data_IF_681905955528
#
_entry.id   IF_681905955528
#
_cell.length_a   1.000
_cell.length_b   1.000
_cell.length_c   1.000
_cell.angle_alpha   90.00
_cell.angle_beta   90.00
_cell.angle_gamma   90.00
#
_symmetry.space_group_name_H-M   'P 1'
#
loop_
_entity.id
_entity.type
_entity.pdbx_description
1 polymer ?
#
# COMPACT_ATOMS: atom_id res chain seq x y z
N UNK A 1 16.60 -30.21 50.46
CA UNK A 1 17.49 -31.58 49.77
C UNK A 1 16.12 -32.46 49.07
N UNK A 2 16.02 -32.58 48.23
CA UNK A 2 15.15 -33.29 48.08
C UNK A 2 14.00 -32.76 46.57
N UNK A 3 14.70 -32.63 45.66
CA UNK A 3 14.80 -32.19 44.09
C UNK A 3 15.34 -32.77 43.05
N UNK A 4 16.30 -33.13 43.37
CA UNK A 4 17.13 -33.62 42.36
C UNK A 4 16.77 -35.57 42.39
N UNK A 5 16.07 -36.09 42.94
CA UNK A 5 15.82 -37.58 42.77
C UNK A 5 14.96 -37.78 41.72
N UNK A 6 14.20 -37.10 41.43
CA UNK A 6 12.66 -37.08 40.41
C UNK A 6 13.16 -37.16 39.11
N UNK A 7 14.55 -36.71 38.98
CA UNK A 7 14.64 -36.51 37.21
C UNK A 7 15.30 -37.43 36.58
N UNK A 8 16.10 -38.34 37.49
CA UNK A 8 16.83 -39.83 36.95
C UNK A 8 15.80 -41.01 36.65
N UNK A 9 14.30 -40.94 37.06
CA UNK A 9 13.51 -42.19 37.05
C UNK A 9 12.76 -42.13 35.87
N UNK A 10 12.65 -41.75 34.87
CA UNK A 10 12.32 -41.52 34.20
C UNK A 10 12.97 -41.93 33.02
N UNK A 11 14.41 -41.78 32.42
CA UNK A 11 15.36 -42.07 31.33
C UNK A 11 15.81 -43.22 31.75
N UNK A 12 15.80 -43.61 32.82
CA UNK A 12 16.65 -45.06 33.06
C UNK A 12 15.16 -46.02 32.27
N UNK A 13 14.26 -46.11 33.00
CA UNK A 13 13.46 -47.06 33.07
C UNK A 13 12.59 -47.42 31.12
N UNK A 14 12.52 -46.10 30.64
CA UNK A 14 11.90 -46.38 29.20
C UNK A 14 12.96 -47.07 28.32
N UNK A 15 14.00 -46.62 28.07
CA UNK A 15 15.37 -47.93 27.40
C UNK A 15 15.32 -48.96 28.02
N UNK A 16 15.38 -49.12 29.24
CA UNK A 16 14.90 -50.95 29.46
C UNK A 16 13.71 -51.55 29.80
N UNK A 17 12.66 -50.91 29.61
CA UNK A 17 11.64 -51.04 29.02
C UNK A 17 11.02 -50.96 27.96
N UNK A 18 11.73 -50.86 27.10
CA UNK A 18 11.79 -50.70 25.10
C UNK A 18 12.63 -52.40 25.39
N UNK A 19 13.63 -52.35 25.80
CA UNK A 19 14.83 -53.38 25.82
C UNK A 19 13.49 -54.36 26.03
N UNK A 20 13.21 -54.79 27.11
CA UNK A 20 12.10 -56.11 27.39
C UNK A 20 11.18 -56.49 26.46
N UNK A 21 10.47 -55.52 26.12
CA UNK A 21 9.21 -55.19 25.24
C UNK A 21 10.11 -55.93 24.13
N UNK A 22 10.75 -55.46 23.45
CA UNK A 22 11.64 -55.95 22.41
C UNK A 22 12.53 -57.09 21.97
N UNK A 23 12.96 -57.62 23.42
CA UNK A 23 13.72 -58.75 23.62
C UNK A 23 12.44 -60.30 23.59
N UNK A 24 11.47 -60.40 23.62
CA UNK A 24 10.56 -61.14 23.48
C UNK A 24 9.68 -61.47 22.34
N UNK A 25 9.89 -62.52 21.92
CA UNK A 25 9.59 -62.82 20.47
C UNK A 25 8.07 -62.79 20.38
N UNK A 26 7.34 -63.08 21.31
CA UNK A 26 5.92 -62.63 21.22
C UNK A 26 5.95 -61.25 20.54
N UNK A 27 6.29 -60.28 21.73
CA UNK A 27 6.55 -59.23 21.54
C UNK A 27 6.84 -58.51 20.47
N UNK A 28 7.36 -58.70 19.59
CA UNK A 28 7.86 -58.49 18.37
C UNK A 28 7.27 -58.92 17.48
N UNK A 29 6.63 -60.13 17.48
CA UNK A 29 5.04 -60.68 16.29
C UNK A 29 3.84 -59.72 16.22
N UNK A 30 3.60 -59.34 18.05
CA UNK A 30 2.18 -58.87 17.68
C UNK A 30 2.81 -57.36 17.63
N UNK A 31 3.71 -56.90 17.71
CA UNK A 31 4.54 -55.49 17.15
C UNK A 31 3.86 -55.29 15.46
N UNK A 32 4.90 -56.49 14.85
CA UNK A 32 4.46 -56.44 13.73
C UNK A 32 3.51 -56.41 13.00
N UNK A 33 2.49 -57.08 13.31
CA UNK A 33 1.19 -57.50 12.85
C UNK A 33 0.10 -56.35 13.24
N UNK A 34 0.53 -55.20 14.34
CA UNK A 34 0.15 -54.18 14.44
C UNK A 34 0.60 -52.65 13.69
N UNK A 35 2.05 -52.87 13.05
CA UNK A 35 2.50 -52.21 12.16
C UNK A 35 1.84 -52.32 10.84
N UNK A 36 2.30 -53.82 10.43
CA UNK A 36 1.60 -54.21 9.63
C UNK A 36 -0.18 -53.67 9.11
N UNK A 37 -0.84 -53.65 9.97
CA UNK A 37 -2.09 -53.38 10.02
C UNK A 37 -2.38 -51.99 9.93
N UNK A 38 -1.68 -51.15 10.59
CA UNK A 38 -1.42 -49.38 10.32
C UNK A 38 -1.14 -49.50 8.73
N UNK A 39 0.21 -50.31 8.20
CA UNK A 39 0.35 -49.34 7.04
C UNK A 39 -1.03 -50.29 5.58
N UNK A 40 -1.41 -51.08 6.05
CA UNK A 40 -2.76 -51.67 5.08
C UNK A 40 -3.75 -50.82 5.68
N UNK A 41 -4.56 -50.56 6.75
CA UNK A 41 -5.13 -49.30 6.52
C UNK A 41 -4.75 -47.82 6.30
N UNK A 42 -3.65 -47.30 6.60
CA UNK A 42 -3.39 -46.42 5.98
C UNK A 42 -3.09 -46.46 4.39
N UNK A 43 -2.72 -47.66 3.87
CA UNK A 43 -3.07 -47.71 2.34
C UNK A 43 -4.02 -47.47 1.32
N UNK A 44 -5.36 -48.11 2.31
CA UNK A 44 -6.49 -47.78 2.16
C UNK A 44 -7.45 -46.67 2.14
N UNK A 45 -6.50 -45.80 3.11
CA UNK A 45 -6.98 -44.13 3.43
C UNK A 45 -6.58 -43.41 2.15
N UNK A 46 -5.06 -44.44 2.12
CA UNK A 46 -4.51 -43.08 1.25
C UNK A 46 -5.22 -43.27 -0.36
N UNK A 47 -5.23 -44.67 -0.45
CA UNK A 47 -5.84 -45.22 -1.95
C UNK A 47 -7.34 -44.57 -1.91
N UNK A 48 -8.38 -44.23 -1.12
CA UNK A 48 -9.60 -43.50 -0.88
C UNK A 48 -9.37 -42.51 -1.25
N UNK A 49 -8.52 -41.93 -0.75
CA UNK A 49 -8.24 -40.53 -0.43
C UNK A 49 -8.01 -40.01 -2.21
N UNK A 50 -6.78 -40.43 -2.88
CA UNK A 50 -6.63 -40.78 -4.13
C UNK A 50 -7.39 -40.63 -5.24
N UNK A 51 -8.71 -41.69 -4.89
CA UNK A 51 -9.40 -42.08 -5.97
C UNK A 51 -10.29 -41.02 -5.99
N UNK A 52 -11.19 -40.44 -4.46
CA UNK A 52 -12.31 -39.95 -4.91
C UNK A 52 -12.27 -38.36 -4.14
N UNK A 53 -11.05 -38.09 -3.48
CA UNK A 53 -10.97 -36.32 -3.10
C UNK A 53 -9.52 -35.83 -3.64
N UNK A 54 -8.57 -36.48 -5.09
CA UNK A 54 -7.39 -35.77 -5.05
C UNK A 54 -7.93 -34.90 -6.04
N UNK A 55 -8.91 -34.99 -7.22
CA UNK A 55 -9.32 -34.38 -8.32
C UNK A 55 -9.56 -33.22 -7.71
N UNK A 56 -10.59 -33.34 -6.76
CA UNK A 56 -11.86 -32.16 -6.50
C UNK A 56 -10.72 -31.31 -5.59
N UNK A 57 -9.36 -31.74 -4.57
CA UNK A 57 -8.69 -31.09 -4.08
C UNK A 57 -7.59 -30.37 -5.08
N UNK A 58 -7.35 -30.70 -6.36
CA UNK A 58 -6.62 -30.10 -7.07
C UNK A 58 -7.38 -29.13 -7.87
N UNK A 59 -8.02 -29.29 -8.16
CA UNK A 59 -9.20 -28.05 -8.68
C UNK A 59 -9.32 -27.23 -7.96
N UNK A 60 -9.51 -27.50 -6.69
CA UNK A 60 -9.92 -26.36 -5.63
C UNK A 60 -8.52 -25.36 -5.60
N UNK A 61 -7.47 -25.50 -6.05
CA UNK A 61 -6.30 -25.09 -6.39
C UNK A 61 -5.92 -24.70 -7.25
N UNK A 62 -6.36 -25.14 -8.46
CA UNK A 62 -6.27 -24.39 -9.71
C UNK A 62 -6.69 -22.89 -9.85
N UNK A 63 -5.58 -22.23 -10.23
CA UNK A 63 -6.11 -20.68 -10.45
C UNK A 63 -7.33 -20.48 -11.46
N UNK A 64 -8.03 -19.73 -11.03
CA UNK A 64 -9.06 -18.89 -11.96
C UNK A 64 -9.00 -17.57 -12.15
N UNK A 65 -9.93 -17.19 -13.34
CA UNK A 65 -9.50 -15.92 -13.89
C UNK A 65 -10.31 -15.04 -12.74
N UNK A 66 -10.28 -13.88 -11.89
CA UNK A 66 -10.78 -13.25 -11.30
C UNK A 66 -10.57 -11.54 -12.13
N UNK A 67 -11.65 -10.58 -12.08
CA UNK A 67 -11.37 -9.17 -12.45
C UNK A 67 -11.82 -9.19 -10.85
N UNK A 68 -10.72 -7.64 -10.25
CA UNK A 68 -10.75 -7.48 -8.97
C UNK A 68 -11.31 -5.77 -9.56
N UNK A 69 -12.18 -5.52 -8.89
CA UNK A 69 -12.90 -3.88 -9.07
C UNK A 69 -12.54 -3.00 -7.93
N UNK A 70 -11.97 -1.81 -8.08
CA UNK A 70 -11.91 -1.08 -7.61
C UNK A 70 -13.26 0.30 -7.08
N UNK A 71 -13.65 -0.09 -6.06
CA UNK A 71 -14.49 0.88 -6.08
C UNK A 71 -13.56 2.26 -5.15
N UNK A 72 -14.01 3.44 -6.09
CA UNK A 72 -13.03 4.71 -5.82
C UNK A 72 -14.19 5.98 -4.91
N UNK A 73 -13.14 6.23 -3.81
CA UNK A 73 -13.63 7.19 -3.19
C UNK A 73 -12.58 8.68 -3.46
N UNK A 74 -13.03 9.72 -3.63
CA UNK A 74 -11.79 10.80 -3.76
C UNK A 74 -12.23 11.78 -2.41
N UNK A 75 -11.22 11.72 -1.74
CA UNK A 75 -11.15 13.01 -0.40
C UNK A 75 -10.12 14.49 -0.59
N UNK A 76 -10.75 15.33 -0.49
CA UNK A 76 -10.10 16.95 -0.88
C UNK A 76 -10.08 17.32 0.61
N UNK A 77 -8.42 18.09 0.13
CA UNK A 77 -7.80 19.17 1.14
C UNK A 77 -7.72 20.52 0.24
N UNK A 78 -7.76 21.35 1.43
CA UNK A 78 -7.08 22.42 0.49
C UNK A 78 -6.59 23.93 1.13
N UNK A 79 -5.30 23.78 0.96
CA UNK A 79 -4.70 25.32 1.25
C UNK A 79 -4.38 26.42 0.53
N UNK A 80 -4.55 27.65 1.14
CA UNK A 80 -4.64 28.85 0.51
C UNK A 80 -3.93 30.00 1.13
N UNK A 81 -2.98 30.39 1.01
CA UNK A 81 -1.64 31.12 1.29
C UNK A 81 -0.91 32.31 0.19
N UNK A 82 -0.32 33.63 1.29
CA UNK A 82 0.06 34.20 0.44
C UNK A 82 1.72 33.94 0.46
N UNK A 83 2.22 34.17 -0.57
CA UNK A 83 3.88 33.75 -0.57
C UNK A 83 4.80 35.09 -1.10
N UNK A 84 5.87 35.57 -0.55
CA UNK A 84 5.93 36.90 -0.76
C UNK A 84 7.41 36.59 -1.95
N UNK A 85 7.81 37.17 -2.07
CA UNK A 85 9.22 37.18 -3.21
C UNK A 85 10.54 36.10 -2.72
N UNK A 86 10.79 35.35 -3.24
CA UNK A 86 12.23 34.54 -3.28
C UNK A 86 11.97 33.68 -1.42
N UNK A 87 9.98 33.43 -1.03
CA UNK A 87 9.60 32.77 0.07
C UNK A 87 9.86 31.16 -0.38
N UNK A 88 10.62 30.15 0.67
CA UNK A 88 9.96 29.10 0.00
C UNK A 88 9.15 28.19 1.59
N UNK A 89 7.70 27.79 1.72
CA UNK A 89 7.23 27.12 2.34
C UNK A 89 6.72 26.05 2.26
N UNK A 90 7.12 25.10 3.69
CA UNK A 90 6.24 23.63 3.69
C UNK A 90 4.87 23.44 4.35
N UNK A 91 4.20 23.19 3.45
CA UNK A 91 2.53 22.90 3.95
C UNK A 91 2.61 21.07 4.43
N UNK A 92 1.92 21.30 5.63
CA UNK A 92 1.58 19.72 5.98
C UNK A 92 0.55 19.73 6.00
N UNK A 93 0.01 18.32 5.61
CA UNK A 93 -1.47 17.87 5.48
C UNK A 93 -1.27 16.10 6.12
N UNK A 94 -1.38 16.01 7.34
CA UNK A 94 -1.32 14.82 7.88
C UNK A 94 -3.05 14.41 7.25
N UNK A 95 -2.58 12.94 7.20
CA UNK A 95 -2.97 12.12 6.51
C UNK A 95 -4.36 11.15 7.46
N UNK A 96 -4.08 11.08 8.74
CA UNK A 96 -5.42 11.15 9.76
C UNK A 96 -6.05 12.02 9.95
N UNK A 97 -6.30 13.01 9.59
CA UNK A 97 -7.41 14.51 9.30
C UNK A 97 -8.17 13.94 8.00
N UNK A 98 -7.73 13.19 7.16
CA UNK A 98 -8.49 12.96 6.14
C UNK A 98 -9.85 11.51 6.27
N UNK A 99 -11.10 11.44 6.54
CA UNK A 99 -11.85 10.76 6.88
C UNK A 99 -11.95 9.52 6.06
N UNK A 100 -10.96 8.51 5.98
CA UNK A 100 -10.87 7.37 5.32
C UNK A 100 -11.68 6.64 6.03
N UNK A 101 -12.78 5.65 5.12
CA UNK A 101 -13.34 4.67 5.45
C UNK A 101 -12.92 3.39 6.53
N UNK A 102 -13.25 2.66 7.20
CA UNK A 102 -12.59 1.71 7.47
C UNK A 102 -12.62 0.49 6.42
N UNK A 103 -12.69 0.53 5.58
CA UNK A 103 -12.94 -0.66 4.82
C UNK A 103 -12.18 -0.09 3.35
N UNK A 104 -11.57 1.00 3.37
CA UNK A 104 -10.86 1.99 2.32
C UNK A 104 -9.32 1.53 2.73
N UNK A 105 -8.44 1.58 1.77
CA UNK A 105 -7.07 1.68 1.38
C UNK A 105 -6.63 3.37 0.64
N UNK A 106 -5.52 4.05 1.03
CA UNK A 106 -5.32 5.50 0.00
C UNK A 106 -4.47 4.77 -0.74
N UNK A 107 -4.95 4.77 -2.61
CA UNK A 107 -4.63 4.55 -3.18
C UNK A 107 -3.27 5.60 -4.39
N UNK A 108 -3.50 6.46 -4.27
CA UNK A 108 -2.77 7.75 -4.86
C UNK A 108 -3.06 8.91 -4.24
N UNK A 109 -2.46 9.94 -4.02
CA UNK A 109 -2.26 11.19 -3.18
C UNK A 109 -2.07 11.89 -4.88
N UNK A 110 -2.72 13.00 -5.32
CA UNK A 110 -2.79 13.92 -6.56
C UNK A 110 -2.56 15.80 -6.05
N UNK A 111 -1.87 16.27 -6.49
CA UNK A 111 -1.68 17.51 -5.67
C UNK A 111 -1.69 18.50 -7.18
N UNK A 112 -2.31 19.42 -6.70
CA UNK A 112 -2.30 20.43 -7.89
C UNK A 112 -2.21 22.07 -7.27
N UNK A 113 -1.30 22.68 -6.96
CA UNK A 113 -1.00 23.85 -7.21
C UNK A 113 -1.09 25.10 -8.11
N UNK A 114 -1.99 25.68 -7.69
CA UNK A 114 -2.60 26.98 -8.73
C UNK A 114 -2.28 28.68 -8.33
N UNK A 115 -1.54 28.80 -8.68
CA UNK A 115 -1.31 30.54 -8.59
C UNK A 115 -2.78 31.51 -9.00
N UNK A 116 -2.90 32.21 -8.02
CA UNK A 116 -3.86 33.51 -7.66
C UNK A 116 -3.19 34.21 -9.27
N UNK A 117 -4.21 34.06 -10.29
CA UNK A 117 -3.93 34.95 -12.02
C UNK A 117 -4.82 35.98 -11.01
N UNK A 118 -4.36 37.31 -10.81
CA UNK A 118 -4.22 38.53 -10.16
C UNK A 118 -5.68 39.07 -10.95
N UNK A 119 -6.51 39.44 -10.54
CA UNK A 119 -7.54 40.42 -10.81
C UNK A 119 -7.43 41.58 -12.42
N UNK A 120 -6.24 41.80 -12.12
CA UNK A 120 -5.92 42.48 -12.96
C UNK A 120 -4.90 42.04 -14.24
N UNK A 121 -4.88 40.58 -14.68
CA UNK A 121 -4.01 39.71 -15.47
C UNK A 121 -5.32 39.86 -16.36
N UNK A 122 -5.12 40.87 -17.54
CA UNK A 122 -5.85 41.19 -18.59
C UNK A 122 -4.97 40.30 -20.08
N UNK A 123 -4.94 39.11 -19.65
CA UNK A 123 -3.75 38.15 -21.02
C UNK A 123 -3.52 39.24 -21.99
N UNK A 124 -4.17 40.81 -22.79
CA UNK A 124 -3.56 41.57 -23.33
C UNK A 124 -2.84 42.89 -22.62
N UNK A 125 -2.20 42.94 -21.70
CA UNK A 125 -1.28 43.65 -21.28
C UNK A 125 0.21 42.62 -21.00
N UNK A 126 1.12 43.70 -21.75
CA UNK A 126 2.58 42.55 -21.71
C UNK A 126 3.36 43.04 -21.02
N UNK A 127 2.95 43.48 -19.80
CA UNK A 127 3.28 44.16 -18.63
C UNK A 127 3.25 43.28 -17.30
N UNK A 128 2.39 42.08 -17.24
CA UNK A 128 2.03 41.02 -16.32
C UNK A 128 2.75 39.90 -17.04
N UNK A 129 3.79 39.91 -16.34
CA UNK A 129 4.42 38.40 -15.91
C UNK A 129 3.94 37.46 -14.87
N UNK A 130 4.10 36.48 -15.49
CA UNK A 130 3.74 35.27 -14.38
C UNK A 130 5.26 35.22 -13.73
N UNK A 131 4.60 34.88 -12.33
CA UNK A 131 5.70 34.73 -11.48
C UNK A 131 6.14 33.08 -11.71
N UNK A 132 7.56 32.57 -11.14
CA UNK A 132 8.06 31.35 -11.10
C UNK A 132 7.95 30.38 -10.14
N UNK A 133 6.74 29.56 -10.05
CA UNK A 133 6.40 29.12 -8.72
C UNK A 133 7.27 27.58 -9.11
N UNK A 134 7.28 26.85 -7.84
CA UNK A 134 8.28 25.49 -7.84
C UNK A 134 7.57 24.77 -6.88
N UNK A 135 7.39 23.12 -7.19
CA UNK A 135 6.55 22.61 -6.30
C UNK A 135 7.26 21.27 -6.05
N UNK A 136 7.56 20.87 -4.94
CA UNK A 136 7.77 19.56 -4.93
C UNK A 136 7.67 18.98 -3.57
N UNK A 137 6.94 17.15 -3.48
CA UNK A 137 6.41 16.41 -2.75
C UNK A 137 7.66 16.42 -2.07
N UNK A 138 8.12 16.31 -0.84
CA UNK A 138 9.17 15.95 0.38
C UNK A 138 9.39 14.31 0.59
N UNK A 139 10.17 14.10 0.52
CA UNK A 139 10.19 12.47 0.75
C UNK A 139 10.49 12.77 2.54
N UNK A 140 9.84 11.85 3.15
CA UNK A 140 9.64 11.87 4.38
C UNK A 140 9.07 10.46 5.43
N UNK A 141 7.93 10.75 6.45
CA UNK A 141 8.02 9.48 7.07
C UNK A 141 6.70 9.24 6.60
N UNK A 142 6.13 9.74 5.45
CA UNK A 142 4.56 9.01 4.81
C UNK A 142 5.21 7.69 3.86
N UNK A 143 4.43 6.62 4.60
CA UNK A 143 4.08 5.48 4.14
C UNK A 143 3.87 5.02 2.91
N UNK A 144 5.01 5.30 1.62
CA UNK A 144 4.57 5.48 0.34
C UNK A 144 5.15 5.05 -0.85
N UNK A 145 4.68 4.55 -2.29
CA UNK A 145 5.67 4.02 -3.32
C UNK A 145 6.61 5.28 -3.67
N UNK A 146 7.68 5.61 -2.94
CA UNK A 146 8.41 6.85 -3.23
C UNK A 146 9.29 6.50 -4.16
N UNK A 147 9.80 5.00 -5.22
CA UNK A 147 10.81 5.37 -6.14
C UNK A 147 10.14 4.77 -7.17
N UNK A 148 8.09 4.69 -7.51
CA UNK A 148 7.93 4.26 -8.42
C UNK A 148 8.14 5.33 -9.51
N UNK A 149 8.01 4.79 -10.71
CA UNK A 149 8.69 5.57 -11.84
C UNK A 149 7.83 6.43 -12.56
N UNK A 150 6.69 6.50 -11.98
CA UNK A 150 5.07 7.32 -12.84
C UNK A 150 4.91 8.01 -11.94
N UNK A 151 5.66 8.51 -10.90
CA UNK A 151 5.58 9.48 -9.71
C UNK A 151 6.28 10.78 -10.28
N UNK A 152 5.28 12.05 -10.46
CA UNK A 152 5.77 13.69 -10.41
C UNK A 152 5.45 14.12 -9.38
N UNK A 153 6.76 13.75 -8.56
CA UNK A 153 6.93 14.45 -7.02
C UNK A 153 7.89 15.58 -7.15
N UNK A 154 8.22 16.50 -8.47
CA UNK A 154 8.28 18.33 -8.56
C UNK A 154 7.87 18.72 -9.72
N UNK A 155 7.43 20.13 -9.81
CA UNK A 155 6.93 20.45 -11.13
C UNK A 155 7.78 22.05 -10.87
N UNK A 156 7.54 22.91 -11.98
CA UNK A 156 7.71 24.24 -11.69
C UNK A 156 7.06 24.68 -12.88
N UNK A 157 6.37 26.27 -12.91
CA UNK A 157 5.78 26.98 -13.84
C UNK A 157 6.04 28.16 -14.17
N UNK A 158 6.21 29.31 -15.24
CA UNK A 158 6.31 30.54 -15.12
C UNK A 158 5.73 31.55 -15.96
N UNK A 159 4.35 30.47 -16.39
CA UNK A 159 3.37 30.92 -17.45
C UNK A 159 2.09 30.73 -16.83
N UNK A 160 1.89 30.95 -15.61
CA UNK A 160 0.62 31.30 -14.87
C UNK A 160 -0.59 29.58 -15.15
N UNK A 161 0.54 28.42 -15.28
CA UNK A 161 -0.18 26.86 -15.50
C UNK A 161 -0.19 26.46 -13.90
N UNK A 162 -1.21 25.75 -13.99
CA UNK A 162 -1.15 25.36 -12.45
C UNK A 162 -0.02 23.79 -13.04
N UNK A 163 0.42 24.12 -11.57
CA UNK A 163 1.40 22.70 -11.14
C UNK A 163 0.60 21.43 -11.10
N UNK A 164 0.88 19.96 -11.53
CA UNK A 164 0.35 18.82 -11.15
C UNK A 164 1.15 18.35 -10.55
N UNK A 165 1.56 17.79 -9.57
CA UNK A 165 2.54 16.63 -8.77
C UNK A 165 1.17 14.85 -8.58
N UNK A 166 1.58 14.06 -8.58
CA UNK A 166 1.54 12.89 -7.80
C UNK A 166 2.52 12.04 -7.45
N UNK A 167 1.81 11.16 -6.24
CA UNK A 167 2.58 10.14 -5.37
C UNK A 167 1.73 8.73 -5.41
N UNK A 168 2.02 7.67 -5.46
CA UNK A 168 1.26 6.20 -5.60
C UNK A 168 1.74 6.16 -4.03
N UNK A 169 0.21 5.86 -3.49
CA UNK A 169 0.87 5.67 -1.60
C UNK A 169 0.34 3.22 -2.40
N UNK A 170 -0.54 2.96 -2.32
CA UNK A 170 -0.36 1.65 -2.26
C UNK A 170 0.61 1.25 -3.81
N UNK A 171 0.93 -0.11 -3.83
CA UNK A 171 1.39 -0.65 -4.45
C UNK A 171 0.62 -1.27 -5.72
N UNK A 172 0.89 -1.31 -6.38
CA UNK A 172 0.61 -1.48 -8.15
C UNK A 172 -1.30 -0.84 -8.06
N UNK A 173 -1.57 0.05 -7.21
CA UNK A 173 -2.85 1.16 -7.71
C UNK A 173 -3.01 1.39 -9.17
N UNK A 174 -3.96 1.18 -9.43
CA UNK A 174 -3.75 1.88 -11.03
C UNK A 174 -5.56 3.18 -10.91
N UNK A 175 -6.19 2.73 -10.12
CA UNK A 175 -7.91 3.00 -10.08
C UNK A 175 -8.65 2.14 -11.50
N UNK A 176 -7.76 1.84 -11.70
CA UNK A 176 -8.64 0.86 -13.04
C UNK A 176 -8.63 -0.73 -12.60
N UNK A 177 -9.98 -1.39 -13.57
CA UNK A 177 -9.93 -2.86 -12.85
C UNK A 177 -8.76 -3.98 -13.28
N UNK A 178 -8.63 -4.46 -12.76
CA UNK A 178 -7.53 -5.44 -13.14
C UNK A 178 -8.01 -6.85 -13.11
N UNK A 179 -7.05 -8.29 -13.76
CA UNK A 179 -7.08 -9.12 -14.08
C UNK A 179 -5.93 -10.04 -12.74
N UNK A 180 -6.96 -10.88 -11.99
CA UNK A 180 -5.57 -11.61 -10.95
C UNK A 180 -5.89 -12.53 -11.31
N UNK A 181 -4.92 -13.82 -11.51
CA UNK A 181 -5.12 -15.52 -11.42
C UNK A 181 -4.88 -15.89 -10.20
N UNK A 182 -5.74 -16.69 -9.60
CA UNK A 182 -6.32 -16.74 -7.96
C UNK A 182 -6.91 -17.52 -8.33
N UNK A 183 -7.03 -18.91 -7.03
CA UNK A 183 -7.23 -20.26 -6.83
C UNK A 183 -9.07 -19.72 -6.59
N UNK A 184 -9.21 -18.51 -5.19
CA UNK A 184 -10.29 -18.11 -4.71
C UNK A 184 -10.23 -17.07 -4.43
N UNK A 185 -11.23 -16.12 -4.05
CA UNK A 185 -11.91 -14.85 -4.54
C UNK A 185 -10.86 -14.39 -3.01
N UNK A 186 -10.63 -14.98 -1.74
CA UNK A 186 -9.68 -14.48 -0.66
C UNK A 186 -8.23 -13.99 -1.04
N UNK A 187 -7.51 -15.34 -1.61
CA UNK A 187 -6.15 -14.45 -2.70
C UNK A 187 -6.46 -13.89 -3.69
N UNK A 188 -7.28 -13.92 -4.24
CA UNK A 188 -7.17 -12.52 -5.07
C UNK A 188 -7.34 -11.39 -4.55
N UNK A 189 -7.96 -10.96 -3.65
CA UNK A 189 -7.83 -9.78 -2.76
C UNK A 189 -6.58 -9.81 -2.15
N UNK A 190 -5.90 -10.31 -1.47
CA UNK A 190 -5.00 -10.51 -0.47
C UNK A 190 -4.11 -9.30 -1.30
N UNK A 191 -3.30 -9.26 -2.31
CA UNK A 191 -2.80 -8.37 -2.67
C UNK A 191 -3.32 -6.83 -2.07
N UNK A 192 -4.36 -6.98 -2.32
CA UNK A 192 -4.97 -5.17 -1.79
C UNK A 192 -5.90 -4.74 -0.56
N UNK A 193 -5.39 -6.28 0.56
CA UNK A 193 -6.10 -5.59 1.87
C UNK A 193 -4.56 -5.27 2.83
N UNK A 194 -3.27 -4.93 2.16
CA UNK A 194 -2.25 -5.03 2.78
C UNK A 194 -2.37 -3.32 3.75
N UNK A 195 -2.59 -3.20 5.19
CA UNK A 195 -2.39 -1.97 6.26
C UNK A 195 -1.36 -1.06 6.04
N UNK A 196 -1.30 -0.22 6.49
CA UNK A 196 0.17 0.66 6.38
C UNK A 196 0.22 1.59 5.62
N UNK A 197 -0.31 1.78 4.38
CA UNK A 197 -0.13 2.61 3.28
C UNK A 197 -0.29 3.56 3.34
N UNK A 198 0.03 4.86 2.84
CA UNK A 198 -0.31 6.11 3.46
C UNK A 198 -0.22 6.62 4.76
N UNK A 199 0.04 6.33 5.96
CA UNK A 199 0.18 6.52 7.43
C UNK A 199 1.32 7.88 6.90
N UNK A 200 0.96 8.47 8.29
CA UNK A 200 2.06 10.01 8.04
C UNK A 200 1.64 11.12 7.77
N UNK A 201 2.48 11.93 6.97
CA UNK A 201 2.32 13.42 6.69
C UNK A 201 2.76 13.79 5.75
N UNK A 202 2.09 14.28 4.66
CA UNK A 202 2.20 14.70 3.22
C UNK A 202 3.15 16.28 3.46
N UNK A 203 4.29 16.37 2.97
CA UNK A 203 4.74 17.74 2.97
C UNK A 203 4.82 18.09 2.02
N UNK A 204 4.53 19.16 1.63
CA UNK A 204 4.71 19.72 0.27
C UNK A 204 5.58 21.29 0.15
N UNK A 205 6.59 21.64 -0.23
CA UNK A 205 7.01 22.04 -0.63
C UNK A 205 6.94 23.33 -1.52
N UNK A 206 6.69 24.43 -1.07
CA UNK A 206 6.38 25.56 -2.64
C UNK A 206 7.33 26.59 -2.44
N UNK A 207 7.70 27.36 -3.41
CA UNK A 207 8.80 28.17 -3.66
C UNK A 207 8.66 29.15 -4.83
N UNK A 208 8.51 30.49 -4.14
CA UNK A 208 7.94 31.78 -5.14
C UNK A 208 9.45 32.42 -5.25
N UNK A 209 9.43 32.66 -6.99
CA UNK A 209 10.37 33.79 -7.11
C UNK A 209 9.64 34.70 -8.32
N UNK A 210 9.05 36.03 -7.73
CA UNK A 210 8.28 36.98 -8.48
C UNK A 210 9.00 37.39 -9.34
N UNK A 211 8.38 37.59 -11.06
CA UNK A 211 8.90 38.61 -11.65
C UNK A 211 8.73 39.85 -11.67
N UNK A 212 9.00 39.99 -10.92
CA UNK A 212 8.89 41.76 -10.62
C UNK A 212 9.94 42.94 -12.28
N UNK A 213 9.30 43.90 -12.68
CA UNK A 213 10.15 44.47 -13.69
C UNK A 213 10.80 45.22 -13.12
N UNK A 214 11.79 45.42 -12.68
CA UNK A 214 12.75 46.15 -12.47
C UNK A 214 12.50 47.59 -13.34
N UNK A 215 12.39 49.20 -12.96
CA UNK A 215 12.77 50.17 -13.34
C UNK A 215 11.75 51.05 -14.35
N UNK A 216 10.27 50.56 -13.93
CA UNK A 216 9.52 51.64 -14.86
C UNK A 216 8.57 52.84 -14.22
N UNK A 217 9.42 53.21 -13.33
CA UNK A 217 8.62 54.39 -12.32
C UNK A 217 7.82 53.82 -10.85
N UNK A 218 6.84 54.77 -10.49
CA UNK A 218 6.19 54.53 -9.47
C UNK A 218 4.75 53.53 -9.29
N UNK A 219 5.01 52.70 -10.26
CA UNK A 219 4.25 51.51 -9.70
C UNK A 219 4.31 50.83 -8.16
N UNK A 220 3.42 50.16 -8.28
CA UNK A 220 3.70 49.06 -6.93
C UNK A 220 4.36 47.77 -7.95
N UNK A 221 5.67 47.73 -7.08
CA UNK A 221 5.97 46.18 -7.38
C UNK A 221 5.07 45.08 -6.58
N UNK A 222 5.36 44.12 -7.36
CA UNK A 222 4.10 43.31 -7.28
C UNK A 222 5.62 42.43 -6.21
N UNK A 223 5.14 41.87 -4.94
CA UNK A 223 5.90 41.60 -4.15
C UNK A 223 5.13 40.13 -2.93
N UNK A 224 4.30 40.16 -3.61
CA UNK A 224 3.22 38.66 -3.55
C UNK A 224 2.80 37.66 -4.08
N UNK A 225 2.18 36.54 -4.04
CA UNK A 225 1.45 35.75 -4.93
C UNK A 225 0.51 34.41 -3.71
N UNK A 226 -0.61 34.84 -3.92
CA UNK A 226 -1.42 34.28 -3.40
C UNK A 226 -1.61 32.72 -3.84
N UNK A 227 -1.15 31.45 -3.59
CA UNK A 227 -1.30 29.99 -4.04
C UNK A 227 -2.14 29.42 -3.35
N UNK A 228 -2.81 28.66 -3.91
CA UNK A 228 -3.80 27.84 -3.52
C UNK A 228 -3.10 26.15 -3.80
N UNK A 229 -3.00 25.13 -2.67
CA UNK A 229 -2.78 23.76 -3.26
C UNK A 229 -3.65 22.91 -2.85
N UNK A 230 -3.94 22.20 -3.50
CA UNK A 230 -5.24 21.37 -3.67
C UNK A 230 -4.73 19.94 -3.40
N UNK A 231 -4.84 19.42 -2.39
CA UNK A 231 -4.77 17.67 -2.61
C UNK A 231 -6.15 16.93 -2.65
N UNK A 232 -5.62 16.04 -3.37
CA UNK A 232 -6.54 14.77 -3.83
C UNK A 232 -6.33 13.43 -3.57
N UNK A 233 -6.91 12.66 -2.17
CA UNK A 233 -6.54 11.56 -1.74
C UNK A 233 -7.54 10.31 -2.12
N UNK A 234 -6.98 9.77 -3.50
CA UNK A 234 -7.77 8.26 -3.81
C UNK A 234 -7.44 7.43 -2.82
N UNK A 235 -9.02 7.04 -2.49
CA UNK A 235 -8.91 6.28 -1.94
C UNK A 235 -9.46 4.73 -2.30
N UNK A 236 -9.97 3.72 -1.81
CA UNK A 236 -10.26 2.27 -2.46
C UNK A 236 -10.61 1.52 -1.70
N UNK A 237 -12.00 0.37 -1.97
CA UNK A 237 -12.55 -0.77 -1.64
C UNK A 237 -11.90 -1.54 -2.77
N UNK A 238 -11.92 -2.41 -2.64
CA UNK A 238 -11.56 -3.92 -3.72
C UNK A 238 -12.72 -5.38 -3.39
N UNK A 239 -13.24 -5.52 -4.73
CA UNK A 239 -14.46 -6.01 -4.92
C UNK A 239 -13.49 -7.38 -6.04
N UNK A 240 -13.72 -8.82 -6.32
CA UNK A 240 -13.23 -9.31 -7.01
C UNK A 240 -14.51 -10.39 -7.43
N UNK A 241 -14.85 -10.38 -8.84
CA UNK A 241 -15.58 -11.12 -9.49
C UNK A 241 -14.83 -12.08 -10.47
N UNK A 242 -15.57 -13.18 -10.24
CA UNK A 242 -14.95 -14.16 -11.09
C UNK A 242 -15.29 -14.29 -12.81
N UNK A 243 -14.52 -14.16 -13.55
CA UNK A 243 -14.52 -14.28 -14.95
C UNK A 243 -15.16 -16.12 -15.28
N UNK A 244 -15.99 -16.19 -15.99
CA UNK A 244 -16.62 -17.13 -16.65
C UNK A 244 -16.56 -17.49 -18.59
#
# INVERSE_FOLDING_TARGET
MSEDTEKNIFNGDINQALNEIFSLRESNVIYAIFVSLFFVIGSLHAFDWNKNYYDDAVDATMPEDWTIEFDIEILNAEHTEVWQDEEVKVIDFFMEDFSVREDYYIGAIFITIIPEVGDGADLTDPLVQCDAIAGDIEVNDLTAQWNYQGNNLSGQDSSCENIYLDLQIYPGYTGENLTSDAPNEFQALMPWTINGWGEGVLEIKVELDVNSVDQLGPVSQDEDEEITILVEVHTFNTNAVLNN
#
